data_IF_006848801427
#
_entry.id   IF_006848801427
#
_cell.length_a   1.000
_cell.length_b   1.000
_cell.length_c   1.000
_cell.angle_alpha   90.00
_cell.angle_beta   90.00
_cell.angle_gamma   90.00
#
_symmetry.space_group_name_H-M   'P 1'
#
loop_
_entity.id
_entity.type
_entity.pdbx_description
1 polymer ?
#
# COMPACT_ATOMS: atom_id res chain seq x y z
N UNK A 1 34.94 -4.23 32.68
CA UNK A 1 33.90 -2.95 33.29
C UNK A 1 34.09 -2.16 31.93
N UNK A 2 32.73 -2.06 30.85
CA UNK A 2 32.59 -1.10 30.06
C UNK A 2 31.29 -0.17 30.02
N UNK A 3 32.73 1.04 30.01
CA UNK A 3 31.43 2.26 29.93
C UNK A 3 30.43 2.38 29.01
N UNK A 4 29.46 2.14 28.74
CA UNK A 4 28.36 2.20 27.80
C UNK A 4 27.90 4.03 27.89
N UNK A 5 28.55 4.61 26.46
CA UNK A 5 28.22 5.60 26.68
C UNK A 5 26.95 6.34 25.79
N UNK A 6 26.01 6.36 26.33
CA UNK A 6 24.49 6.42 26.31
C UNK A 6 24.93 7.71 25.64
N UNK A 7 24.89 8.47 24.22
CA UNK A 7 24.42 9.14 23.54
C UNK A 7 22.59 9.42 23.67
N UNK A 8 22.37 10.14 24.88
CA UNK A 8 21.27 10.89 24.58
C UNK A 8 20.84 11.62 23.52
N UNK A 9 20.44 11.32 22.19
CA UNK A 9 19.89 12.26 21.31
C UNK A 9 19.24 13.60 21.63
N UNK A 10 19.50 15.17 21.79
CA UNK A 10 18.98 16.04 22.18
C UNK A 10 17.39 16.24 21.47
N UNK A 11 16.73 15.75 21.59
CA UNK A 11 15.06 16.53 21.00
C UNK A 11 15.42 17.79 20.83
N UNK A 12 15.58 18.43 19.45
CA UNK A 12 16.33 19.72 18.57
C UNK A 12 15.41 20.45 19.52
N UNK A 13 15.93 21.53 19.94
CA UNK A 13 15.50 22.97 20.27
C UNK A 13 14.73 23.60 19.04
N UNK A 14 13.72 24.16 19.55
CA UNK A 14 12.55 24.56 18.42
C UNK A 14 13.85 25.92 17.71
N UNK A 15 15.18 25.38 16.85
CA UNK A 15 15.85 26.49 16.13
C UNK A 15 14.76 27.41 15.31
N UNK A 16 15.17 28.60 14.56
CA UNK A 16 14.26 29.64 13.90
C UNK A 16 14.44 28.93 12.58
N UNK A 17 13.44 28.72 11.97
CA UNK A 17 13.94 27.86 10.75
C UNK A 17 14.57 29.09 9.35
N UNK A 18 15.55 28.95 8.99
CA UNK A 18 15.88 29.02 7.93
C UNK A 18 15.02 28.15 7.06
N UNK A 19 14.16 29.26 6.07
CA UNK A 19 13.18 27.62 5.13
C UNK A 19 14.18 27.57 4.21
N UNK A 20 14.90 26.76 4.32
CA UNK A 20 16.05 25.54 3.12
C UNK A 20 14.96 25.23 2.21
N UNK A 21 15.34 25.83 1.09
CA UNK A 21 14.56 26.19 -0.43
C UNK A 21 14.43 24.62 -1.18
N UNK A 22 13.37 23.57 -0.16
CA UNK A 22 13.47 22.05 -0.40
C UNK A 22 13.10 22.13 -2.32
N UNK A 23 14.67 21.52 -2.24
CA UNK A 23 14.51 20.93 -3.89
C UNK A 23 13.60 20.33 -4.04
N UNK A 24 13.25 20.50 -5.56
CA UNK A 24 12.26 19.53 -5.78
C UNK A 24 12.86 17.89 -6.24
N UNK A 25 12.31 16.45 -5.82
CA UNK A 25 12.44 15.30 -5.82
C UNK A 25 12.88 14.87 -7.52
N UNK A 26 13.91 14.08 -7.51
CA UNK A 26 14.10 13.73 -8.75
C UNK A 26 13.58 12.95 -9.67
N UNK A 27 12.54 12.44 -8.90
CA UNK A 27 11.49 11.60 -9.34
C UNK A 27 10.47 11.49 -8.44
N UNK A 28 9.28 12.09 -8.94
CA UNK A 28 7.80 11.97 -8.41
C UNK A 28 6.77 10.51 -8.65
N UNK A 29 6.25 10.17 -7.85
CA UNK A 29 5.56 9.43 -7.54
C UNK A 29 4.48 9.59 -7.16
N UNK A 30 3.10 8.81 -7.87
CA UNK A 30 1.95 9.08 -7.58
C UNK A 30 1.69 9.13 -5.80
N UNK A 31 0.15 8.89 -5.75
CA UNK A 31 -1.01 8.64 -4.47
C UNK A 31 -0.26 7.36 -3.64
N UNK A 32 0.46 8.21 -2.01
CA UNK A 32 0.53 6.95 -1.18
C UNK A 32 2.27 6.71 -1.01
N UNK A 33 2.92 7.97 -2.03
CA UNK A 33 4.69 8.32 -1.61
C UNK A 33 4.54 9.47 -1.25
N UNK A 34 5.20 9.79 0.32
CA UNK A 34 5.78 10.15 0.59
C UNK A 34 6.22 11.59 -0.07
N UNK A 35 6.38 13.31 -0.09
CA UNK A 35 7.33 14.11 0.17
C UNK A 35 8.60 13.38 0.39
N UNK A 36 9.78 13.47 -0.41
CA UNK A 36 11.22 13.11 -0.18
C UNK A 36 10.80 11.69 0.83
N UNK A 37 10.25 10.84 0.03
CA UNK A 37 10.29 9.66 0.36
C UNK A 37 11.05 8.59 1.19
N UNK A 38 12.20 8.63 0.00
CA UNK A 38 13.49 7.52 0.29
C UNK A 38 14.60 8.40 -0.67
N UNK A 39 15.81 7.90 -0.58
CA UNK A 39 16.85 8.74 -1.73
C UNK A 39 17.97 7.14 -1.69
N UNK A 40 18.05 7.61 -2.51
CA UNK A 40 19.62 6.45 -3.34
C UNK A 40 20.83 7.18 -3.33
N UNK A 41 22.01 6.59 -3.19
CA UNK A 41 23.25 7.08 -3.32
C UNK A 41 23.71 6.11 -3.91
N UNK A 42 24.32 6.81 -4.75
CA UNK A 42 25.42 5.52 -5.57
C UNK A 42 26.47 5.85 -4.58
N UNK A 43 27.75 4.97 -4.82
CA UNK A 43 28.93 4.81 -4.09
C UNK A 43 29.64 3.63 -4.76
N UNK A 44 30.24 4.34 -5.29
CA UNK A 44 31.24 3.05 -7.01
C UNK A 44 30.50 2.12 -7.38
N UNK A 45 30.24 0.99 -7.21
CA UNK A 45 29.38 0.45 -7.97
C UNK A 45 27.84 -0.06 -7.10
N UNK A 46 28.06 0.55 -5.87
CA UNK A 46 26.88 0.39 -4.77
C UNK A 46 25.82 1.30 -5.06
N UNK A 47 24.69 0.68 -5.12
CA UNK A 47 23.32 1.32 -5.26
C UNK A 47 22.81 1.52 -3.20
N UNK A 48 23.25 2.38 -2.54
CA UNK A 48 22.54 2.13 -1.08
C UNK A 48 20.73 2.95 -1.14
N UNK A 49 20.25 2.58 -0.56
CA UNK A 49 18.54 3.24 -0.83
C UNK A 49 18.52 3.39 1.06
N UNK A 50 18.19 4.51 1.04
CA UNK A 50 17.90 5.35 2.90
C UNK A 50 16.12 5.88 2.71
N UNK A 51 15.59 5.72 3.82
CA UNK A 51 14.34 6.35 4.01
C UNK A 51 14.88 7.99 4.22
N UNK A 52 14.22 8.91 3.50
CA UNK A 52 14.19 10.06 4.13
C UNK A 52 12.98 10.94 4.85
N UNK A 53 11.86 10.06 4.95
CA UNK A 53 11.38 10.15 6.33
C UNK A 53 10.90 8.84 6.92
N UNK A 54 10.31 8.81 7.89
CA UNK A 54 9.54 7.93 9.02
C UNK A 54 8.63 6.98 7.75
N UNK A 55 7.92 7.77 7.39
CA UNK A 55 6.97 6.90 6.01
C UNK A 55 7.47 6.19 5.52
N UNK A 56 8.72 6.62 4.48
CA UNK A 56 9.46 6.11 3.75
C UNK A 56 9.86 5.00 4.41
N UNK A 57 10.82 5.26 5.77
CA UNK A 57 10.90 3.87 6.26
C UNK A 57 9.67 2.56 6.52
N UNK A 58 8.47 3.03 6.84
CA UNK A 58 7.53 1.74 6.97
C UNK A 58 7.08 1.87 5.75
N UNK A 59 6.32 2.38 4.68
CA UNK A 59 5.85 2.58 4.12
C UNK A 59 6.81 1.99 2.35
N UNK A 60 8.01 2.14 2.34
CA UNK A 60 9.08 1.57 1.39
C UNK A 60 8.94 -0.45 1.75
N UNK A 61 9.25 -1.19 0.74
CA UNK A 61 9.63 -2.13 1.08
C UNK A 61 10.36 -3.19 -0.37
N UNK A 62 11.41 -3.60 0.93
CA UNK A 62 12.60 -4.60 -0.58
C UNK A 62 11.92 -6.08 0.33
N UNK A 63 11.96 -6.78 -0.99
CA UNK A 63 11.55 -8.10 -0.76
C UNK A 63 10.67 -8.62 0.05
N UNK A 64 9.72 -7.69 0.28
CA UNK A 64 8.30 -8.32 0.75
C UNK A 64 8.58 -8.18 2.24
N UNK A 65 9.64 -7.14 2.49
CA UNK A 65 10.28 -6.55 4.06
C UNK A 65 9.78 -5.02 4.07
N UNK A 66 9.30 -4.61 5.25
CA UNK A 66 9.36 -3.06 5.40
C UNK A 66 10.90 -2.47 5.45
N UNK A 67 11.42 -1.17 4.63
CA UNK A 67 12.93 -0.81 4.89
C UNK A 67 13.42 -1.02 6.32
N UNK A 68 12.02 -0.47 7.21
CA UNK A 68 12.67 0.31 8.61
C UNK A 68 12.66 -1.50 8.96
N UNK A 69 12.36 -2.74 9.15
CA UNK A 69 12.57 -3.88 9.58
C UNK A 69 14.14 -4.59 9.13
N UNK A 70 14.40 -4.14 7.35
CA UNK A 70 15.69 -4.38 6.94
C UNK A 70 16.87 -3.72 7.60
N UNK A 71 16.88 -2.66 8.38
CA UNK A 71 17.94 -1.69 8.60
C UNK A 71 17.80 -2.18 10.08
N UNK A 72 17.16 -2.60 10.55
CA UNK A 72 16.58 -2.74 12.12
C UNK A 72 17.52 -4.18 12.28
N UNK A 73 17.55 -5.09 11.28
CA UNK A 73 18.14 -6.13 11.23
C UNK A 73 19.55 -5.99 11.04
N UNK A 74 20.22 -5.21 10.34
CA UNK A 74 21.23 -4.51 10.19
C UNK A 74 22.24 -3.94 11.16
N UNK A 75 21.01 -3.66 12.07
CA UNK A 75 21.68 -3.13 13.56
C UNK A 75 21.60 -1.91 13.45
N UNK A 76 21.08 -0.72 12.53
CA UNK A 76 20.87 0.35 12.12
C UNK A 76 20.11 1.22 13.12
N UNK A 77 20.27 1.71 14.12
CA UNK A 77 19.31 2.23 14.86
C UNK A 77 18.41 3.28 14.58
N UNK A 78 17.30 3.32 15.09
CA UNK A 78 15.93 4.37 14.51
C UNK A 78 16.01 5.84 14.25
N UNK A 79 16.85 6.59 15.34
CA UNK A 79 17.07 7.89 15.28
C UNK A 79 17.96 7.84 14.04
N UNK A 80 19.10 7.33 13.64
CA UNK A 80 19.82 7.12 12.33
C UNK A 80 19.54 6.63 10.88
N UNK A 81 18.03 6.35 10.99
CA UNK A 81 17.74 5.65 9.49
C UNK A 81 17.28 7.23 8.78
N UNK A 82 16.75 8.14 9.18
CA UNK A 82 16.13 9.02 8.35
C UNK A 82 16.94 10.14 7.85
N UNK A 83 17.49 9.81 6.02
CA UNK A 83 18.45 10.76 5.24
C UNK A 83 18.27 12.51 5.04
N UNK A 84 18.56 13.09 5.19
CA UNK A 84 17.96 14.44 4.72
C UNK A 84 18.95 14.85 3.23
N UNK A 85 18.21 14.98 2.07
CA UNK A 85 18.63 15.06 0.54
C UNK A 85 20.06 15.69 0.40
N UNK A 86 20.22 16.43 1.25
CA UNK A 86 21.95 17.20 1.12
C UNK A 86 22.85 16.42 1.24
N UNK A 87 23.01 15.47 2.52
CA UNK A 87 24.16 15.09 3.45
C UNK A 87 24.27 13.57 3.02
N UNK A 88 25.02 12.69 2.56
CA UNK A 88 25.09 11.11 2.70
C UNK A 88 25.59 10.99 4.18
N UNK A 89 24.59 9.96 4.59
CA UNK A 89 24.63 9.68 6.22
C UNK A 89 25.86 8.67 6.60
N UNK A 90 26.55 9.04 7.83
CA UNK A 90 27.68 8.40 7.57
C UNK A 90 27.20 6.97 8.20
N UNK A 91 25.83 6.36 8.28
CA UNK A 91 24.99 5.27 8.96
C UNK A 91 25.10 4.82 7.29
N UNK A 92 24.93 3.54 7.78
CA UNK A 92 25.21 2.07 6.51
C UNK A 92 23.52 2.19 6.09
N UNK A 93 23.18 2.40 4.91
CA UNK A 93 21.57 2.16 4.38
C UNK A 93 21.26 0.63 3.93
N UNK A 94 20.40 0.29 3.16
CA UNK A 94 20.51 -0.59 2.15
C UNK A 94 21.25 -0.61 0.94
N UNK A 95 22.00 -1.57 0.60
CA UNK A 95 22.55 -1.93 -0.46
C UNK A 95 21.94 -2.79 -1.31
N UNK A 96 21.11 -2.20 -2.14
CA UNK A 96 20.56 -2.64 -3.20
C UNK A 96 21.23 -3.50 -4.03
N UNK A 97 20.61 -5.00 -4.41
CA UNK A 97 21.40 -6.35 -4.98
C UNK A 97 20.47 -6.44 -6.49
N UNK A 98 20.93 -7.30 -7.64
CA UNK A 98 20.40 -7.24 -8.46
C UNK A 98 19.34 -8.12 -8.04
N UNK A 99 18.43 -7.85 -8.93
CA UNK A 99 16.46 -8.44 -8.37
C UNK A 99 15.95 -8.07 -7.17
N UNK A 100 16.56 -7.37 -6.43
CA UNK A 100 15.70 -6.37 -5.32
C UNK A 100 14.24 -5.88 -6.03
N UNK A 101 13.55 -6.56 -5.37
CA UNK A 101 11.66 -5.88 -5.75
C UNK A 101 11.82 -4.59 -4.34
N UNK A 102 11.47 -3.76 -5.17
CA UNK A 102 11.69 -2.41 -4.01
C UNK A 102 10.16 -1.62 -4.51
N UNK A 103 9.16 -1.71 -3.29
CA UNK A 103 7.85 -0.99 -3.82
C UNK A 103 8.06 0.19 -2.83
N UNK A 104 7.60 1.34 -3.26
CA UNK A 104 7.01 2.71 -2.62
C UNK A 104 5.56 2.99 -2.70
N UNK A 105 4.86 2.83 -1.64
CA UNK A 105 3.51 2.99 -1.53
C UNK A 105 2.93 1.57 -2.15
N UNK A 106 2.71 2.32 -3.68
CA UNK A 106 1.58 1.10 -4.04
C UNK A 106 2.36 1.14 -5.88
N UNK A 107 3.52 1.77 -6.22
CA UNK A 107 4.91 1.34 -6.71
C UNK A 107 5.71 0.48 -7.25
N UNK A 108 5.75 -0.44 -8.05
CA UNK A 108 6.66 -1.57 -7.56
C UNK A 108 7.89 -1.39 -8.92
N UNK A 109 9.06 -1.81 -8.52
CA UNK A 109 10.48 -1.61 -8.89
C UNK A 109 10.86 -2.99 -9.25
N UNK A 110 12.19 -2.89 -9.97
CA UNK A 110 12.68 -4.08 -9.80
C UNK A 110 14.34 -3.43 -9.87
N UNK A 111 15.38 -3.77 -8.67
CA UNK A 111 16.54 -2.83 -9.49
C UNK A 111 17.18 -3.93 -9.58
N UNK A 112 18.01 -3.24 -10.67
CA UNK A 112 18.42 -4.21 -12.03
C UNK A 112 20.45 -3.78 -11.87
N UNK A 113 20.95 -4.04 -11.97
CA UNK A 113 22.34 -4.13 -12.56
C UNK A 113 23.07 -3.99 -13.40
N UNK A 114 23.25 -3.57 -14.44
CA UNK A 114 23.24 -3.55 -15.62
C UNK A 114 24.38 -4.96 -16.20
N UNK A 115 25.55 -5.12 -15.64
CA UNK A 115 27.11 -5.55 -15.76
C UNK A 115 26.12 -7.23 -15.29
N UNK A 116 24.76 -7.58 -14.97
CA UNK A 116 24.41 -8.93 -14.42
C UNK A 116 23.59 -9.34 -15.12
N UNK A 117 22.46 -8.30 -16.23
CA UNK A 117 21.38 -8.66 -16.90
C UNK A 117 20.84 -7.75 -17.30
N UNK A 118 19.79 -7.92 -18.04
CA UNK A 118 18.73 -6.72 -18.40
C UNK A 118 17.40 -6.97 -17.51
N UNK A 119 16.24 -5.99 -17.61
CA UNK A 119 15.30 -6.45 -17.02
C UNK A 119 14.22 -7.30 -17.87
N UNK A 120 14.56 -7.24 -18.99
CA UNK A 120 13.52 -8.13 -20.20
C UNK A 120 14.15 -9.63 -19.79
N UNK A 121 15.33 -10.14 -19.64
CA UNK A 121 15.48 -10.99 -19.19
C UNK A 121 15.02 -11.99 -18.13
N UNK A 122 15.31 -10.97 -16.88
CA UNK A 122 14.46 -10.92 -15.68
C UNK A 122 13.23 -11.30 -15.62
N UNK A 123 12.33 -10.44 -16.20
CA UNK A 123 11.07 -10.72 -16.20
C UNK A 123 10.56 -11.98 -16.87
N UNK A 124 11.47 -11.89 -18.47
CA UNK A 124 11.32 -13.07 -19.33
C UNK A 124 11.14 -14.46 -18.71
N UNK A 125 12.37 -14.42 -17.68
CA UNK A 125 13.07 -15.84 -17.42
C UNK A 125 12.00 -16.53 -16.16
N UNK A 126 11.14 -15.47 -15.68
CA UNK A 126 9.99 -15.43 -14.33
C UNK A 126 11.06 -15.28 -13.07
N UNK A 127 11.99 -14.92 -13.22
CA UNK A 127 12.85 -14.43 -12.04
C UNK A 127 12.46 -13.40 -10.99
N UNK A 128 12.28 -12.09 -11.86
CA UNK A 128 10.86 -11.41 -11.27
C UNK A 128 9.58 -11.27 -11.52
N UNK A 129 8.37 -11.46 -11.35
CA UNK A 129 7.24 -11.62 -11.57
C UNK A 129 6.48 -10.49 -10.64
N UNK A 130 5.39 -9.63 -11.20
CA UNK A 130 4.76 -8.72 -10.61
C UNK A 130 3.52 -9.47 -9.82
N UNK A 131 3.45 -10.53 -10.17
CA UNK A 131 2.18 -11.34 -9.06
C UNK A 131 2.91 -11.46 -7.96
N UNK A 132 4.03 -11.93 -7.87
CA UNK A 132 4.68 -12.14 -6.62
C UNK A 132 5.11 -10.99 -5.83
N UNK A 133 5.88 -9.78 -6.63
CA UNK A 133 5.91 -8.89 -5.33
C UNK A 133 4.39 -8.20 -5.13
N UNK A 134 3.69 -8.31 -5.66
CA UNK A 134 2.21 -8.25 -4.99
C UNK A 134 1.59 -8.97 -3.95
N UNK A 135 1.88 -10.58 -3.72
CA UNK A 135 1.94 -11.12 -3.09
C UNK A 135 2.64 -10.80 -1.57
N UNK A 136 3.87 -10.27 -1.46
CA UNK A 136 4.31 -10.30 -1.18
C UNK A 136 3.97 -9.09 -0.33
N UNK A 137 3.54 -7.76 -0.49
CA UNK A 137 3.26 -6.42 0.03
C UNK A 137 2.08 -7.04 0.62
N UNK A 138 0.88 -7.49 -0.04
CA UNK A 138 -0.40 -7.88 1.14
C UNK A 138 -0.29 -8.56 1.88
N UNK A 139 0.86 -9.55 1.72
CA UNK A 139 0.82 -10.32 3.12
C UNK A 139 1.36 -9.83 4.48
N UNK A 140 2.50 -8.55 3.68
CA UNK A 140 3.06 -7.96 4.60
C UNK A 140 2.28 -6.63 5.80
N UNK A 141 1.20 -6.16 4.40
CA UNK A 141 0.15 -5.69 5.15
C UNK A 141 -1.03 -5.96 5.94
N UNK A 142 -1.14 -7.36 5.41
CA UNK A 142 -1.97 -7.82 6.65
C UNK A 142 -1.36 -8.21 7.98
N UNK A 143 0.09 -8.49 8.10
CA UNK A 143 1.07 -9.12 8.94
C UNK A 143 0.88 -7.39 9.90
N UNK A 144 1.03 -6.02 9.13
CA UNK A 144 1.22 -5.03 9.62
C UNK A 144 0.13 -4.46 10.75
N UNK A 145 -1.56 -5.14 9.92
CA UNK A 145 -2.26 -4.49 10.63
C UNK A 145 -2.52 -5.82 11.23
N UNK A 146 -2.06 -6.74 11.20
CA UNK A 146 -2.45 -7.57 12.39
C UNK A 146 -1.89 -7.41 13.73
N UNK A 147 -0.60 -7.09 13.95
CA UNK A 147 0.55 -5.87 14.54
C UNK A 147 -0.20 -5.11 15.53
N UNK A 148 -0.95 -4.36 14.38
CA UNK A 148 -1.32 -3.03 14.99
C UNK A 148 -2.93 -3.50 15.92
N UNK A 149 -3.44 -4.36 15.63
CA UNK A 149 -4.00 -5.11 16.49
C UNK A 149 -4.22 -5.54 17.67
N UNK A 150 -2.94 -6.70 17.39
CA UNK A 150 -2.37 -7.51 18.83
C UNK A 150 -2.12 -6.83 20.00
N UNK A 151 -1.24 -5.50 19.32
CA UNK A 151 -0.94 -4.28 20.81
C UNK A 151 -2.12 -4.27 21.50
N UNK A 152 -3.05 -3.94 20.70
CA UNK A 152 -4.50 -3.38 21.81
C UNK A 152 -5.23 -4.10 22.75
N UNK A 153 -4.72 -5.70 22.44
CA UNK A 153 -5.36 -6.23 22.67
C UNK A 153 -4.70 -6.76 24.61
N UNK A 154 -2.91 -6.65 24.34
CA UNK A 154 -1.99 -6.62 25.23
C UNK A 154 -2.29 -5.70 26.45
N UNK A 155 -2.53 -4.84 25.92
CA UNK A 155 -2.53 -3.48 26.69
C UNK A 155 -4.12 -3.00 27.37
N UNK A 156 -4.75 -3.72 26.97
CA UNK A 156 -6.45 -3.74 26.90
C UNK A 156 -6.60 -4.49 28.87
N UNK A 157 -5.78 -5.99 28.08
CA UNK A 157 -6.35 -7.26 29.37
C UNK A 157 -5.10 -7.11 30.25
N UNK A 158 -3.98 -6.55 30.22
CA UNK A 158 -2.09 -6.55 31.34
C UNK A 158 -2.28 -5.43 32.34
N UNK A 159 -3.39 -4.26 31.73
CA UNK A 159 -2.85 -2.99 32.82
C UNK A 159 -4.37 -2.55 33.26
N UNK A 160 -4.11 -2.78 34.93
CA UNK A 160 -4.57 -2.62 36.13
C UNK A 160 -5.62 -2.81 36.67
N UNK A 161 -5.41 -4.41 37.39
CA UNK A 161 -6.14 -4.86 38.49
C UNK A 161 -5.89 -4.05 39.46
N UNK A 162 -5.36 -3.03 39.81
CA UNK A 162 -5.02 -2.05 40.95
C UNK A 162 -5.96 -0.76 41.03
N UNK A 163 -6.90 -1.15 40.41
CA UNK A 163 -8.53 0.06 40.43
C UNK A 163 -9.35 -0.18 41.71
N UNK A 164 -9.15 0.03 43.05
CA UNK A 164 -10.49 0.01 43.84
C UNK A 164 -11.92 1.05 43.36
N UNK A 165 -12.28 0.92 42.59
CA UNK A 165 -13.22 1.77 41.88
C UNK A 165 -14.68 1.01 41.67
N UNK A 166 -15.40 0.61 42.74
CA UNK A 166 -16.46 -1.11 42.15
C UNK A 166 -18.01 0.35 41.99
N UNK A 167 -17.32 0.84 40.72
CA UNK A 167 -18.82 1.32 39.29
C UNK A 167 -19.61 0.17 38.99
N UNK A 168 -20.74 -0.09 39.75
CA UNK A 168 -22.07 -0.95 39.24
C UNK A 168 -22.46 -0.61 38.01
N UNK A 169 -21.33 -0.29 36.95
CA UNK A 169 -21.88 0.35 35.21
C UNK A 169 -20.94 -0.83 34.53
N UNK A 170 -19.92 -1.24 35.03
CA UNK A 170 -19.19 -2.14 33.44
C UNK A 170 -19.52 -3.14 33.79
N UNK A 171 -20.92 -4.18 34.41
CA UNK A 171 -21.40 -5.66 34.08
C UNK A 171 -22.39 -5.41 33.18
N UNK A 172 -23.50 -4.22 32.78
CA UNK A 172 -24.57 -4.07 32.24
C UNK A 172 -23.25 -4.04 30.55
N UNK A 173 -22.58 -3.01 30.77
CA UNK A 173 -21.63 -3.15 29.33
C UNK A 173 -20.95 -4.50 28.42
N UNK A 174 -20.23 -5.28 29.57
CA UNK A 174 -20.09 -6.53 28.46
C UNK A 174 -21.36 -7.23 28.31
N UNK A 175 -22.64 -7.64 28.99
CA UNK A 175 -23.40 -8.06 27.86
C UNK A 175 -24.27 -7.95 26.96
N UNK A 176 -24.16 -6.53 26.60
CA UNK A 176 -24.19 -5.71 25.41
C UNK A 176 -23.62 -5.96 24.32
N UNK A 177 -21.95 -6.06 24.50
CA UNK A 177 -20.88 -6.45 23.98
C UNK A 177 -20.73 -7.93 23.28
N UNK A 178 -21.74 -8.68 24.19
CA UNK A 178 -21.28 -10.45 24.12
C UNK A 178 -22.75 -10.49 22.41
N UNK A 179 -24.02 -9.56 22.98
CA UNK A 179 -24.56 -9.76 22.08
C UNK A 179 -24.69 -9.11 20.56
N UNK A 180 -23.86 -7.90 20.82
CA UNK A 180 -23.03 -7.59 19.32
C UNK A 180 -22.14 -8.58 18.74
N UNK A 181 -21.52 -9.34 19.48
CA UNK A 181 -20.21 -10.63 19.43
C UNK A 181 -20.76 -11.26 18.78
N UNK A 182 -21.92 -11.59 18.72
CA UNK A 182 -22.66 -13.30 18.68
C UNK A 182 -23.25 -12.72 16.89
N UNK A 183 -24.23 -11.54 17.40
CA UNK A 183 -24.31 -10.79 16.01
C UNK A 183 -23.35 -10.74 14.98
N UNK A 184 -22.15 -10.20 15.35
CA UNK A 184 -21.02 -10.58 14.06
C UNK A 184 -20.80 -11.76 14.04
N UNK A 185 -20.54 -12.58 14.93
CA UNK A 185 -20.31 -14.03 14.45
C UNK A 185 -21.22 -14.71 13.55
N UNK A 186 -22.37 -14.51 13.76
CA UNK A 186 -23.39 -15.00 12.83
C UNK A 186 -23.58 -14.83 11.75
N UNK A 187 -23.21 -12.89 11.25
CA UNK A 187 -22.97 -12.78 10.03
C UNK A 187 -22.24 -13.06 8.98
N UNK A 188 -20.80 -13.60 10.00
CA UNK A 188 -19.57 -13.64 9.19
C UNK A 188 -19.67 -15.41 8.84
N UNK A 189 -20.53 -15.73 9.65
CA UNK A 189 -20.73 -17.50 9.37
C UNK A 189 -21.38 -17.47 7.65
N UNK A 190 -22.49 -16.90 8.08
CA UNK A 190 -23.69 -16.83 6.88
C UNK A 190 -22.95 -16.47 5.79
N UNK A 191 -21.68 -14.81 5.19
CA UNK A 191 -21.04 -14.64 4.67
C UNK A 191 -19.85 -15.35 4.15
N UNK A 192 -19.52 -16.77 4.71
CA UNK A 192 -18.49 -18.02 4.87
C UNK A 192 -19.21 -18.82 3.49
N UNK A 193 -20.69 -18.84 4.34
CA UNK A 193 -21.67 -20.40 3.49
C UNK A 193 -21.75 -19.39 1.77
N UNK A 194 -22.21 -18.04 2.21
CA UNK A 194 -22.68 -17.73 0.80
C UNK A 194 -21.32 -18.08 -0.16
N UNK A 195 -20.22 -17.44 0.23
CA UNK A 195 -18.87 -17.78 -0.21
C UNK A 195 -18.54 -19.43 -0.68
N UNK A 196 -18.96 -20.07 -0.12
CA UNK A 196 -18.83 -21.60 -0.04
C UNK A 196 -19.30 -22.03 -1.03
N UNK A 197 -20.96 -21.49 -0.99
CA UNK A 197 -21.72 -21.67 -2.30
C UNK A 197 -21.76 -21.29 -3.67
N UNK A 198 -20.83 -19.97 -3.93
CA UNK A 198 -20.66 -19.28 -5.16
C UNK A 198 -19.39 -19.57 -5.79
N UNK A 199 -18.52 -20.76 -4.52
CA UNK A 199 -17.49 -20.98 -5.39
C UNK A 199 -17.82 -22.54 -5.81
N UNK A 200 -18.60 -23.00 -5.21
CA UNK A 200 -18.99 -24.39 -5.81
C UNK A 200 -19.73 -24.26 -7.30
N UNK A 201 -20.81 -23.31 -7.45
CA UNK A 201 -21.17 -22.99 -8.58
C UNK A 201 -20.47 -22.62 -9.72
N UNK A 202 -19.20 -21.45 -9.17
CA UNK A 202 -18.28 -21.55 -10.11
C UNK A 202 -17.53 -22.73 -10.40
N UNK A 203 -17.11 -23.71 -9.67
CA UNK A 203 -16.67 -24.77 -10.56
C UNK A 203 -17.54 -25.61 -11.01
N UNK A 204 -18.95 -25.67 -10.93
CA UNK A 204 -19.59 -26.27 -11.79
C UNK A 204 -19.70 -25.31 -13.16
N UNK A 205 -19.29 -24.50 -13.59
CA UNK A 205 -19.82 -23.57 -14.73
C UNK A 205 -18.50 -23.87 -15.15
N UNK A 206 -17.10 -23.64 -14.74
CA UNK A 206 -16.02 -24.72 -15.18
C UNK A 206 -15.88 -26.05 -16.05
N UNK A 207 -16.25 -26.38 -14.98
CA UNK A 207 -16.98 -27.94 -15.29
C UNK A 207 -17.62 -28.10 -16.74
N UNK A 208 -18.91 -27.72 -16.24
CA UNK A 208 -19.71 -27.12 -17.93
C UNK A 208 -19.19 -27.23 -18.83
N UNK A 209 -18.01 -25.73 -19.07
CA UNK A 209 -17.51 -24.51 -19.83
C UNK A 209 -16.25 -25.80 -20.49
N UNK A 210 -15.29 -26.17 -19.11
CA UNK A 210 -14.40 -26.99 -19.78
C UNK A 210 -14.58 -28.57 -20.68
N UNK A 211 -15.99 -29.31 -19.98
CA UNK A 211 -16.23 -29.81 -20.89
C UNK A 211 -16.71 -29.59 -22.19
N UNK A 212 -17.06 -28.68 -22.52
CA UNK A 212 -17.67 -27.97 -23.71
C UNK A 212 -16.58 -27.44 -24.34
N UNK A 213 -15.61 -27.31 -23.72
CA UNK A 213 -14.05 -26.21 -25.19
C UNK A 213 -13.07 -27.50 -24.64
N UNK A 214 -13.02 -27.88 -24.05
CA UNK A 214 -12.01 -28.84 -24.50
C UNK A 214 -12.14 -30.19 -25.38
N UNK A 215 -13.57 -30.45 -25.75
CA UNK A 215 -13.40 -31.50 -26.79
C UNK A 215 -13.87 -31.09 -27.73
N UNK A 216 -14.00 -29.93 -28.22
CA UNK A 216 -13.79 -28.92 -29.74
C UNK A 216 -12.66 -28.83 -30.51
N UNK A 217 -12.42 -27.84 -29.15
CA UNK A 217 -10.59 -26.87 -29.71
C UNK A 217 -9.65 -27.69 -29.44
N UNK A 218 -9.82 -28.56 -28.31
CA UNK A 218 -8.14 -28.92 -28.39
C UNK A 218 -8.33 -30.24 -29.40
N UNK A 219 -9.15 -30.66 -29.63
CA UNK A 219 -9.26 -32.10 -30.72
C UNK A 219 -8.86 -31.65 -31.78
N UNK A 220 -9.19 -30.27 -32.15
CA UNK A 220 -8.76 -30.01 -33.35
C UNK A 220 -7.69 -28.82 -33.38
N UNK A 221 -6.82 -28.87 -32.30
CA UNK A 221 -5.74 -28.27 -32.53
C UNK A 221 -4.63 -29.74 -32.48
N UNK A 222 -4.91 -30.95 -31.94
CA UNK A 222 -4.34 -32.22 -31.61
C UNK A 222 -4.32 -32.73 -32.87
N UNK A 223 -5.72 -32.64 -33.91
CA UNK A 223 -5.46 -33.55 -35.21
C UNK A 223 -4.58 -32.97 -36.06
N UNK A 224 -3.84 -31.82 -35.63
CA UNK A 224 -2.45 -31.91 -36.94
C UNK A 224 -2.30 -31.43 -38.61
N UNK A 225 -3.70 -31.07 -38.65
CA UNK A 225 -4.28 -30.49 -39.76
C UNK A 225 -3.99 -29.27 -39.89
N UNK A 226 -3.18 -28.51 -39.87
CA UNK A 226 -3.30 -26.87 -40.05
C UNK A 226 -2.84 -26.22 -41.51
N UNK A 227 -3.42 -26.51 -42.11
CA UNK A 227 -2.98 -26.13 -43.75
C UNK A 227 -3.95 -25.02 -43.67
N UNK A 228 -2.92 -24.02 -43.39
CA UNK A 228 -3.25 -22.36 -42.73
C UNK A 228 -3.97 -21.97 -44.21
N UNK A 229 -4.85 -22.09 -45.14
CA UNK A 229 -5.82 -21.98 -45.81
C UNK A 229 -6.35 -20.51 -45.28
N UNK A 230 -5.80 -18.71 -44.95
CA UNK A 230 -6.74 -18.05 -45.24
C UNK A 230 -7.93 -17.49 -45.76
N UNK A 231 -9.16 -18.51 -45.25
CA UNK A 231 -10.44 -17.77 -45.64
C UNK A 231 -11.02 -16.43 -44.81
N UNK A 232 -11.33 -15.44 -44.75
CA UNK A 232 -11.85 -14.27 -44.05
C UNK A 232 -13.10 -14.73 -43.40
N UNK A 233 -13.49 -16.40 -43.12
CA UNK A 233 -14.37 -16.60 -42.24
C UNK A 233 -14.04 -16.65 -40.79
N UNK A 234 -12.98 -16.17 -40.24
CA UNK A 234 -11.73 -16.20 -39.14
C UNK A 234 -12.29 -14.87 -38.07
N UNK A 235 -12.56 -13.88 -38.90
CA UNK A 235 -12.29 -12.55 -37.92
C UNK A 235 -13.93 -12.81 -37.23
N UNK A 236 -15.15 -13.13 -37.69
CA UNK A 236 -16.43 -12.58 -37.12
C UNK A 236 -16.24 -13.72 -35.58
N UNK A 237 -15.66 -15.02 -35.82
CA UNK A 237 -15.69 -15.75 -34.68
C UNK A 237 -15.01 -15.50 -32.92
N UNK A 238 -13.66 -14.29 -33.58
CA UNK A 238 -13.03 -13.68 -32.88
C UNK A 238 -13.60 -12.47 -32.41
N UNK A 239 -14.27 -11.57 -33.04
CA UNK A 239 -15.47 -10.68 -32.40
C UNK A 239 -16.33 -11.18 -31.56
N UNK A 240 -17.29 -12.22 -32.09
CA UNK A 240 -17.77 -12.63 -30.82
C UNK A 240 -17.62 -12.82 -30.07
N UNK A 241 -16.57 -13.47 -29.44
CA UNK A 241 -15.61 -13.95 -28.41
C UNK A 241 -15.43 -12.62 -27.56
N UNK A 242 -14.81 -11.82 -28.02
CA UNK A 242 -14.79 -10.00 -27.69
C UNK A 242 -15.56 -9.59 -27.09
N UNK A 243 -16.47 -9.52 -27.96
CA UNK A 243 -17.97 -9.01 -27.31
C UNK A 243 -18.34 -9.74 -26.57
N UNK A 244 -18.08 -10.94 -26.30
CA UNK A 244 -19.30 -11.44 -24.94
C UNK A 244 -18.43 -11.63 -23.92
N UNK A 245 -17.12 -11.35 -23.64
CA UNK A 245 -15.84 -10.95 -22.83
C UNK A 245 -15.74 -9.86 -22.24
N UNK A 246 -16.14 -8.50 -23.07
CA UNK A 246 -16.73 -7.33 -23.02
C UNK A 246 -18.23 -6.88 -22.09
N UNK A 247 -18.68 -7.54 -22.65
CA UNK A 247 -20.23 -7.56 -21.90
C UNK A 247 -20.28 -8.19 -20.82
N UNK A 248 -19.77 -9.40 -20.29
CA UNK A 248 -19.38 -9.98 -19.07
C UNK A 248 -18.54 -8.70 -18.16
N UNK A 249 -17.56 -8.55 -18.42
CA UNK A 249 -17.18 -7.20 -17.85
C UNK A 249 -17.46 -6.25 -17.65
N UNK A 250 -18.48 -5.39 -18.52
CA UNK A 250 -19.26 -4.52 -18.22
C UNK A 250 -19.87 -4.65 -17.27
N UNK A 251 -21.35 -6.09 -17.14
CA UNK A 251 -21.97 -6.29 -16.09
C UNK A 251 -21.52 -6.55 -14.73
N UNK A 252 -20.59 -7.05 -15.10
CA UNK A 252 -19.46 -7.31 -13.75
C UNK A 252 -19.32 -5.87 -12.95
N UNK A 253 -18.40 -4.78 -13.61
CA UNK A 253 -18.63 -3.60 -13.21
C UNK A 253 -19.80 -2.74 -12.72
N UNK A 254 -21.26 -2.82 -13.46
CA UNK A 254 -21.79 -2.50 -12.80
C UNK A 254 -23.03 -3.15 -11.99
N UNK A 255 -22.52 -4.04 -11.54
CA UNK A 255 -23.12 -4.90 -10.16
C UNK A 255 -21.85 -3.90 -9.17
N UNK A 256 -20.85 -3.93 -9.27
CA UNK A 256 -19.59 -3.61 -8.55
C UNK A 256 -20.42 -2.27 -7.84
N UNK A 257 -20.44 -1.06 -8.91
CA UNK A 257 -21.08 0.30 -8.65
C UNK A 257 -22.45 -0.16 -7.59
N UNK A 258 -23.25 -1.17 -8.15
CA UNK A 258 -24.46 -0.97 -7.47
C UNK A 258 -24.11 -1.30 -5.80
N UNK A 259 -23.71 -2.14 -5.93
CA UNK A 259 -23.01 -2.82 -3.87
C UNK A 259 -22.10 -1.49 -3.71
N UNK A 260 -21.43 -0.75 -4.02
CA UNK A 260 -20.71 0.93 -3.50
C UNK A 260 -21.87 1.77 -3.25
N UNK A 261 -23.21 2.02 -3.92
CA UNK A 261 -23.91 2.52 -4.02
C UNK A 261 -24.70 2.52 -2.65
N UNK A 262 -25.13 0.91 -2.99
CA UNK A 262 -25.65 0.70 -1.41
C UNK A 262 -25.07 0.67 0.15
N UNK A 263 -23.57 0.48 -0.34
CA UNK A 263 -22.89 1.23 0.98
C UNK A 263 -22.69 2.80 1.37
N UNK A 264 -22.59 3.12 0.26
CA UNK A 264 -22.64 4.45 0.43
C UNK A 264 -23.97 5.15 1.42
N UNK A 265 -25.16 4.43 0.82
CA UNK A 265 -26.63 4.63 1.69
C UNK A 265 -26.85 4.18 3.06
N UNK A 266 -25.89 3.08 3.48
CA UNK A 266 -25.93 2.11 4.37
C UNK A 266 -25.14 3.11 5.87
N UNK A 267 -24.28 3.75 5.32
CA UNK A 267 -23.21 4.80 6.06
C UNK A 267 -23.85 5.88 6.19
N UNK A 268 -24.58 6.68 5.44
CA UNK A 268 -25.88 7.63 5.79
C UNK A 268 -27.05 7.43 6.27
N UNK A 269 -26.83 6.19 7.03
CA UNK A 269 -28.62 6.06 8.32
C UNK A 269 -27.96 5.54 9.47
N UNK A 270 -26.72 5.76 9.95
CA UNK A 270 -26.44 5.84 11.09
C UNK A 270 -26.13 6.95 11.60
N UNK A 271 -26.73 7.68 11.96
CA UNK A 271 -27.26 8.53 13.10
C UNK A 271 -28.69 8.70 13.91
N UNK A 272 -28.96 8.17 14.69
CA UNK A 272 -30.25 8.36 15.25
C UNK A 272 -30.05 9.88 15.93
N UNK A 273 -30.70 10.79 15.45
CA UNK A 273 -30.76 12.02 16.17
C UNK A 273 -31.07 11.69 17.85
N UNK A 274 -30.33 11.06 18.93
CA UNK A 274 -30.87 11.38 20.42
C UNK A 274 -31.15 12.89 20.69
N UNK A 275 -32.15 13.16 20.18
CA UNK A 275 -33.05 14.34 20.50
C UNK A 275 -33.13 14.14 22.21
N UNK A 276 -31.86 14.38 22.91
CA UNK A 276 -32.71 15.37 24.53
C UNK A 276 -31.61 15.95 24.94
N UNK A 277 -31.31 17.18 24.30
CA UNK A 277 -30.16 18.43 25.44
C UNK A 277 -31.58 19.12 26.21
N UNK A 278 -31.08 18.88 27.36
CA UNK A 278 -31.48 19.63 28.09
C UNK A 278 -30.72 20.90 28.58
N UNK A 279 -31.09 22.17 28.48
CA UNK A 279 -30.66 23.52 28.60
C UNK A 279 -29.65 23.30 29.29
N UNK A 280 -28.22 23.70 28.51
CA UNK A 280 -27.53 24.04 29.79
C UNK A 280 -27.16 25.85 29.51
N UNK A 281 -26.93 26.72 30.28
CA UNK A 281 -26.79 28.26 30.57
C UNK A 281 -25.48 28.50 30.18
N UNK A 282 -25.57 29.53 29.10
CA UNK A 282 -24.10 30.29 28.86
C UNK A 282 -22.84 30.40 29.33
N UNK A 283 -22.28 30.55 28.49
CA UNK A 283 -20.71 31.32 28.38
C UNK A 283 -20.61 31.93 27.36
N UNK A 284 -20.14 33.35 27.44
CA UNK A 284 -20.35 34.17 26.44
C UNK A 284 -18.92 34.32 26.61
N UNK A 285 -17.95 33.99 25.61
CA UNK A 285 -16.64 35.01 25.30
C UNK A 285 -16.08 34.28 23.33
N UNK A 286 -16.36 35.96 22.58
CA UNK A 286 -15.40 36.48 21.72
C UNK A 286 -14.88 35.51 20.45
N UNK A 287 -15.28 35.69 19.54
CA UNK A 287 -14.47 36.56 18.58
C UNK A 287 -13.01 36.59 18.82
N UNK A 288 -12.23 35.99 17.49
CA UNK A 288 -11.34 36.68 16.82
C UNK A 288 -11.20 36.47 15.03
N UNK A 289 -11.05 37.13 13.84
CA UNK A 289 -10.90 37.10 12.88
C UNK A 289 -9.32 37.14 12.56
N UNK A 290 -9.11 36.28 11.47
CA UNK A 290 -8.04 36.72 11.14
C UNK A 290 -8.49 36.56 9.44
N UNK A 291 -8.63 37.64 8.79
CA UNK A 291 -8.23 37.30 7.34
C UNK A 291 -6.81 37.61 6.78
N UNK A 292 -6.47 37.20 5.77
CA UNK A 292 -5.58 37.38 5.02
C UNK A 292 -4.08 36.13 4.62
N UNK A 293 -3.82 35.65 3.56
CA UNK A 293 -3.69 36.56 2.58
C UNK A 293 -3.72 35.60 0.86
N UNK A 294 -4.23 35.67 -0.28
CA UNK A 294 -4.14 35.02 -1.18
C UNK A 294 -2.98 35.99 -2.01
N UNK A 295 -1.59 35.55 -2.50
CA UNK A 295 -1.14 35.43 -3.30
C UNK A 295 -0.86 35.05 -4.49
N UNK A 296 -1.11 35.76 -5.13
CA UNK A 296 -0.84 34.86 -6.76
C UNK A 296 0.33 35.00 -7.01
N UNK A 297 0.76 33.14 -7.69
CA UNK A 297 1.75 32.90 -8.02
C UNK A 297 2.05 32.79 -9.39
N UNK A 298 2.79 33.83 -9.67
CA UNK A 298 3.62 34.04 -11.49
C UNK A 298 4.52 33.35 -11.59
N UNK A 299 4.26 32.07 -12.55
CA UNK A 299 5.19 30.83 -12.12
C UNK A 299 6.09 31.49 -13.59
N UNK A 300 7.49 31.70 -13.57
CA UNK A 300 8.26 32.12 -14.99
C UNK A 300 8.74 31.05 -15.46
N UNK A 301 8.71 30.92 -16.77
CA UNK A 301 9.90 29.97 -17.12
C UNK A 301 10.98 30.44 -17.45
N UNK A 302 11.85 29.98 -16.56
CA UNK A 302 13.35 29.76 -17.22
C UNK A 302 14.49 28.98 -17.80
N UNK A 303 14.38 28.78 -18.83
CA UNK A 303 15.44 28.11 -19.68
C UNK A 303 17.02 28.42 -19.64
N UNK A 304 17.61 27.22 -19.03
CA UNK A 304 19.37 27.23 -18.55
C UNK A 304 19.43 25.81 -19.33
N UNK A 305 19.62 25.83 -20.32
CA UNK A 305 21.42 25.92 -20.54
C UNK A 305 22.00 24.91 -19.88
N UNK A 306 22.94 24.08 -21.28
CA UNK A 306 23.46 22.74 -20.75
C UNK A 306 24.60 23.22 -21.13
N UNK A 307 25.85 23.14 -20.20
CA UNK A 307 27.29 22.75 -20.52
C UNK A 307 27.52 21.16 -20.13
N UNK A 308 28.04 20.30 -21.46
CA UNK A 308 29.13 20.63 -21.84
C UNK A 308 30.88 19.45 -21.71
N UNK A 309 30.49 18.51 -22.38
CA UNK A 309 31.35 17.69 -21.79
C UNK A 309 32.62 18.11 -22.74
N UNK A 310 33.43 17.72 -21.75
CA UNK A 310 34.57 17.86 -21.70
C UNK A 310 35.67 16.44 -22.47
N UNK A 311 35.69 15.89 -23.59
CA UNK A 311 36.48 14.58 -23.86
C UNK A 311 37.84 15.18 -23.96
N UNK A 312 38.95 14.74 -22.58
CA UNK A 312 40.11 14.59 -22.66
C UNK A 312 40.75 13.43 -22.99
N UNK A 313 41.65 13.43 -24.48
CA UNK A 313 42.67 12.31 -25.15
C UNK A 313 43.41 11.59 -24.05
#
# INVERSE_FOLDING_TARGET
MDDGIFHKCHRGSADAGTEEEETPPNIELGEGVARNHAVVFTDGDKCILFPSCERGATETFVNGRSLQQVLSDLGVEEDAQICRQSEKPEVSGYELQHGDRVIFGRHYFVFVVPSMGSPEIMIASGKVDYVEARNEWQVEQRSAMQRRFSGIHASIFGGSLMGLGAGKSGALQLAERDEVIEAQRAEISELKQQLAAAKAEIRELKHIAGGTLASSTVAHILSGDYRLETSQAGDIKIDRISAAIKKTFTESIDKMMAVEALLSRKQRRATPESGDSAPRPGSILRRAVSEGSRKDMRVRVGLGESEGLAVGN
#
